data_IF_930462684832
#
_entry.id   IF_930462684832
#
_cell.length_a   1.000
_cell.length_b   1.000
_cell.length_c   1.000
_cell.angle_alpha   90.00
_cell.angle_beta   90.00
_cell.angle_gamma   90.00
#
_symmetry.space_group_name_H-M   'P 1'
#
loop_
_entity.id
_entity.type
_entity.pdbx_description
1 polymer ?
#
# COMPACT_ATOMS: atom_id res chain seq x y z
N UNK A 1 -10.00 -25.91 21.97
CA UNK A 1 -10.10 -27.28 21.58
C UNK A 1 -8.92 -27.70 21.18
N UNK A 2 -7.53 -28.42 21.70
CA UNK A 2 -6.59 -28.59 21.37
C UNK A 2 -6.21 -29.39 20.24
N UNK A 3 -5.42 -28.96 19.20
CA UNK A 3 -4.76 -29.88 18.27
C UNK A 3 -3.57 -30.97 18.77
N UNK A 4 -3.57 -32.00 17.78
CA UNK A 4 -3.02 -33.46 18.16
C UNK A 4 -1.52 -33.03 18.81
N UNK A 5 -1.11 -31.61 18.58
CA UNK A 5 0.84 -31.56 19.12
C UNK A 5 0.62 -30.50 20.51
N UNK A 6 -0.71 -30.52 21.07
CA UNK A 6 -0.75 -29.10 21.99
C UNK A 6 -0.37 -28.34 22.01
N UNK A 7 -0.56 -27.56 21.37
CA UNK A 7 -0.65 -25.64 20.64
C UNK A 7 -2.05 -25.53 21.02
N UNK A 8 -2.15 -24.40 21.26
CA UNK A 8 -3.61 -23.32 21.58
C UNK A 8 -3.75 -23.28 20.32
N UNK A 9 -4.99 -23.60 20.34
CA UNK A 9 -5.80 -23.15 18.78
C UNK A 9 -6.08 -21.53 18.34
N UNK A 10 -5.64 -20.96 18.11
CA UNK A 10 -5.67 -19.22 18.36
C UNK A 10 -6.54 -19.25 16.50
N UNK A 11 -7.84 -19.79 16.98
CA UNK A 11 -9.08 -19.27 15.95
C UNK A 11 -9.32 -17.84 16.45
N UNK A 12 -8.65 -17.10 15.88
CA UNK A 12 -9.40 -15.54 15.51
C UNK A 12 -7.81 -14.57 15.71
N UNK A 13 -7.04 -14.71 15.50
CA UNK A 13 -5.88 -14.04 14.96
C UNK A 13 -5.60 -13.08 13.64
N UNK A 14 -6.86 -12.69 13.13
CA UNK A 14 -6.65 -12.23 12.03
C UNK A 14 -5.89 -10.74 11.49
N UNK A 15 -4.64 -11.00 11.58
CA UNK A 15 -3.84 -10.14 10.38
C UNK A 15 -3.05 -9.09 11.25
N UNK A 16 -3.21 -8.49 12.64
CA UNK A 16 -2.15 -7.54 13.32
C UNK A 16 -0.82 -8.20 13.41
N UNK A 17 -0.42 -9.44 13.42
CA UNK A 17 0.68 -10.54 13.82
C UNK A 17 1.97 -10.03 12.99
N UNK A 18 2.13 -9.76 12.03
CA UNK A 18 3.00 -10.10 10.50
C UNK A 18 4.03 -9.11 10.53
N UNK A 19 4.23 -7.97 11.10
CA UNK A 19 4.57 -6.85 10.71
C UNK A 19 6.02 -5.86 11.61
N UNK A 20 6.60 -6.89 12.08
CA UNK A 20 7.57 -6.59 12.75
C UNK A 20 9.05 -5.91 11.49
N UNK A 21 9.03 -4.62 11.43
CA UNK A 21 9.70 -4.40 10.77
C UNK A 21 11.13 -4.91 10.26
N UNK A 22 11.64 -5.37 9.06
CA UNK A 22 12.75 -6.19 9.10
C UNK A 22 13.96 -5.09 8.16
N UNK A 23 15.08 -4.66 8.99
CA UNK A 23 15.88 -3.83 8.17
C UNK A 23 16.76 -4.67 6.52
N UNK A 24 16.89 -3.52 6.04
CA UNK A 24 16.55 -3.81 4.67
C UNK A 24 17.95 -2.73 4.09
N UNK A 25 18.66 -3.25 2.93
CA UNK A 25 19.57 -2.68 2.68
C UNK A 25 19.56 -2.26 1.32
N UNK A 26 19.89 -1.21 0.76
CA UNK A 26 19.22 -0.76 -0.69
C UNK A 26 20.15 0.66 -1.52
N UNK A 27 20.58 0.35 -1.98
CA UNK A 27 21.12 1.75 -2.55
C UNK A 27 19.97 2.76 -3.50
N UNK A 28 19.65 3.62 -2.91
CA UNK A 28 18.32 4.68 -3.48
C UNK A 28 18.78 5.68 -3.56
N UNK A 29 17.92 6.38 -4.86
CA UNK A 29 18.47 8.11 -5.03
C UNK A 29 17.77 8.56 -4.03
N UNK A 30 18.57 9.67 -3.54
CA UNK A 30 17.84 10.30 -2.21
C UNK A 30 16.92 11.19 -2.77
N UNK A 31 16.96 11.74 -4.11
CA UNK A 31 16.35 12.87 -4.45
C UNK A 31 14.65 12.31 -4.53
N UNK A 32 14.62 10.77 -4.65
CA UNK A 32 13.00 9.91 -5.09
C UNK A 32 13.09 10.19 -3.70
N UNK A 33 13.64 9.76 -2.50
CA UNK A 33 13.03 10.02 -1.28
C UNK A 33 12.84 11.73 -0.76
N UNK A 34 13.41 12.27 -0.81
CA UNK A 34 13.07 13.66 -0.87
C UNK A 34 12.02 14.24 -1.64
N UNK A 35 11.58 13.82 -2.73
CA UNK A 35 10.26 13.98 -3.52
C UNK A 35 9.69 13.62 -2.72
N UNK A 36 9.43 12.24 -2.58
CA UNK A 36 8.42 11.40 -1.88
C UNK A 36 7.78 11.78 -0.49
N UNK A 37 8.67 12.23 0.12
CA UNK A 37 8.59 13.03 1.51
C UNK A 37 7.91 14.35 1.45
N UNK A 38 8.25 15.11 0.66
CA UNK A 38 7.32 16.60 0.30
C UNK A 38 5.89 16.54 0.00
N UNK A 39 5.42 15.26 -1.08
CA UNK A 39 4.46 14.81 -1.51
C UNK A 39 3.90 14.24 -0.52
N UNK A 40 4.24 13.73 0.25
CA UNK A 40 3.72 12.68 1.58
C UNK A 40 3.27 13.75 2.47
N UNK A 41 4.22 14.28 2.97
CA UNK A 41 4.69 14.80 4.25
C UNK A 41 5.13 13.78 5.51
N UNK A 42 5.56 13.54 5.40
CA UNK A 42 6.49 12.30 5.95
C UNK A 42 7.55 12.95 6.91
N UNK A 43 7.96 12.30 8.16
CA UNK A 43 8.66 12.85 8.91
C UNK A 43 10.03 12.02 8.45
N UNK A 44 10.16 10.60 7.93
CA UNK A 44 11.24 10.20 8.28
C UNK A 44 11.31 9.37 6.93
N UNK A 45 12.39 9.31 6.21
CA UNK A 45 12.42 7.89 5.19
C UNK A 45 11.72 7.10 4.76
N UNK A 46 12.08 6.00 6.17
CA UNK A 46 11.28 4.87 6.37
C UNK A 46 9.89 5.09 6.40
N UNK A 47 9.32 5.97 7.37
CA UNK A 47 8.17 5.96 6.85
C UNK A 47 7.29 6.52 5.11
N UNK A 48 8.07 7.47 4.95
CA UNK A 48 7.92 7.59 3.41
C UNK A 48 7.54 6.19 2.58
N UNK A 49 8.94 5.53 2.79
CA UNK A 49 8.52 4.51 1.91
C UNK A 49 7.61 3.26 2.10
N UNK A 50 7.40 3.09 3.73
CA UNK A 50 6.52 2.34 3.94
C UNK A 50 4.84 2.86 3.29
N UNK A 51 4.49 4.28 3.53
CA UNK A 51 3.59 4.51 3.34
C UNK A 51 3.41 5.06 1.47
N UNK A 52 4.51 5.07 0.74
CA UNK A 52 4.73 4.85 -0.62
C UNK A 52 4.01 3.20 -0.88
N UNK A 53 4.54 2.35 -0.70
CA UNK A 53 4.57 0.84 -0.96
C UNK A 53 2.82 1.09 -0.65
N UNK A 54 2.35 1.00 0.62
CA UNK A 54 0.84 0.44 1.29
C UNK A 54 -0.17 1.62 0.09
N UNK A 55 0.12 3.16 -0.64
CA UNK A 55 -0.66 3.80 -1.50
C UNK A 55 -0.44 3.44 -2.89
N UNK A 56 0.87 2.98 -3.31
CA UNK A 56 0.85 2.21 -4.53
C UNK A 56 0.05 0.77 -5.04
N UNK A 57 0.13 -0.07 -3.52
CA UNK A 57 -1.23 -1.54 -3.33
C UNK A 57 -2.63 -0.77 -3.63
N UNK A 58 -2.76 0.38 -2.64
CA UNK A 58 -4.28 1.47 -2.90
C UNK A 58 -5.01 1.62 -3.93
N UNK A 59 -4.15 2.64 -4.60
CA UNK A 59 -3.79 2.81 -5.97
C UNK A 59 -4.78 1.73 -6.99
N UNK A 60 -4.02 0.78 -7.18
CA UNK A 60 -4.03 -0.75 -7.86
C UNK A 60 -5.66 -1.11 -7.49
N UNK A 61 -5.60 -1.12 -5.98
CA UNK A 61 -6.99 -1.49 -5.69
C UNK A 61 -8.25 -0.34 -6.21
N UNK A 62 -8.18 0.79 -6.22
CA UNK A 62 -8.78 1.50 -6.38
C UNK A 62 -8.95 1.39 -7.64
N UNK A 63 -8.10 1.50 -8.78
CA UNK A 63 -8.40 1.28 -10.27
C UNK A 63 -9.03 -0.14 -10.90
N UNK A 64 -8.99 -1.08 -9.97
CA UNK A 64 -9.68 -2.49 -9.84
C UNK A 64 -10.77 -2.12 -9.66
N UNK A 65 -11.59 -1.25 -8.56
CA UNK A 65 -12.67 -1.00 -8.41
C UNK A 65 -13.42 -0.12 -8.94
N UNK A 66 -12.85 0.42 -9.71
CA UNK A 66 -13.01 1.38 -10.48
C UNK A 66 -13.57 0.61 -11.74
N UNK A 67 -12.60 -0.52 -12.91
CA UNK A 67 -13.05 -1.08 -13.31
C UNK A 67 -14.33 -2.00 -13.46
N UNK A 68 -14.56 -2.69 -12.21
CA UNK A 68 -15.52 -3.68 -11.64
C UNK A 68 -16.68 -2.69 -11.71
N UNK A 69 -17.01 -2.02 -11.29
CA UNK A 69 -18.21 -0.51 -10.98
C UNK A 69 -18.49 -0.28 -12.97
N UNK A 70 -17.47 0.22 -13.32
CA UNK A 70 -17.44 0.50 -14.35
C UNK A 70 -17.94 -0.71 -15.46
N UNK A 71 -17.67 -2.12 -15.53
CA UNK A 71 -17.72 -3.05 -16.03
C UNK A 71 -17.66 -2.54 -17.67
N UNK A 72 -16.48 -1.94 -18.14
CA UNK A 72 -15.61 -1.44 -19.48
C UNK A 72 -15.63 0.18 -19.99
N UNK A 73 -14.52 0.59 -19.60
CA UNK A 73 -14.44 1.66 -20.09
C UNK A 73 -14.15 2.77 -19.45
N UNK A 74 -13.20 3.12 -18.63
CA UNK A 74 -12.71 4.69 -18.16
C UNK A 74 -11.67 5.29 -19.62
N UNK A 75 -12.32 5.22 -20.35
CA UNK A 75 -11.73 5.91 -21.52
C UNK A 75 -12.76 7.58 -22.02
N UNK A 76 -12.31 8.79 -21.06
CA UNK A 76 -12.87 10.12 -21.53
C UNK A 76 -13.63 10.36 -20.26
N UNK A 77 -12.87 10.88 -18.93
CA UNK A 77 -13.69 11.62 -18.12
C UNK A 77 -12.88 12.81 -18.02
N UNK A 78 -11.26 12.76 -18.37
CA UNK A 78 -11.07 13.86 -18.69
C UNK A 78 -10.76 14.03 -20.00
N UNK A 79 -11.81 14.70 -20.30
CA UNK A 79 -11.72 15.46 -21.52
C UNK A 79 -11.85 17.14 -21.02
N UNK A 80 -10.58 17.64 -21.15
CA UNK A 80 -10.10 19.24 -20.81
C UNK A 80 -11.44 20.14 -21.26
N UNK A 81 -12.27 20.88 -20.82
CA UNK A 81 -13.17 21.47 -21.42
C UNK A 81 -11.84 22.83 -21.89
N UNK A 82 -11.59 22.84 -23.06
CA UNK A 82 -10.85 24.06 -23.87
C UNK A 82 -12.45 24.99 -23.88
N UNK A 83 -12.40 26.40 -23.55
CA UNK A 83 -12.64 27.77 -24.30
C UNK A 83 -12.06 28.87 -23.92
#
# INVERSE_FOLDING_TARGET
MLDQTGRLSHTGATEADSENPRKKNFRLHQSKIDRAMEVLGTRTETETIEQALDLIVFQRQLLDGIDALYGGGIVNVFEETEE
#
